data_IF_690198133875
#
_entry.id   IF_690198133875
#
_cell.length_a   1.000
_cell.length_b   1.000
_cell.length_c   1.000
_cell.angle_alpha   90.00
_cell.angle_beta   90.00
_cell.angle_gamma   90.00
#
_symmetry.space_group_name_H-M   'P 1'
#
loop_
_entity.id
_entity.type
_entity.pdbx_description
1 polymer ?
#
# COMPACT_ATOMS: atom_id res chain seq x y z
N UNK A 1 -24.02 -6.15 -22.10
CA UNK A 1 -23.80 -5.11 -21.16
C UNK A 1 -25.11 -4.66 -20.57
N UNK A 2 -25.28 -4.86 -19.41
CA UNK A 2 -26.28 -4.70 -18.80
C UNK A 2 -25.80 -3.23 -17.56
N UNK A 3 -26.44 -2.23 -17.17
CA UNK A 3 -26.06 -0.97 -16.42
C UNK A 3 -26.75 -1.29 -15.03
N UNK A 4 -25.91 -2.05 -14.17
CA UNK A 4 -26.45 -2.36 -12.89
C UNK A 4 -26.84 -1.33 -11.78
N UNK A 5 -26.31 -0.25 -12.02
CA UNK A 5 -26.83 1.44 -10.70
C UNK A 5 -28.05 1.15 -11.59
N UNK A 6 -28.73 1.34 -12.88
CA UNK A 6 -29.78 2.00 -13.30
C UNK A 6 -30.80 0.29 -13.00
N UNK A 7 -30.77 -0.51 -13.09
CA UNK A 7 -31.25 -1.69 -12.20
C UNK A 7 -31.68 -1.95 -11.29
N UNK A 8 -30.66 -1.39 -10.64
CA UNK A 8 -31.00 -1.54 -8.76
C UNK A 8 -32.30 -0.08 -8.47
N UNK A 9 -31.86 1.18 -9.41
CA UNK A 9 -32.53 2.26 -9.25
C UNK A 9 -33.84 1.86 -9.43
N UNK A 10 -34.50 1.02 -10.48
CA UNK A 10 -35.65 0.69 -11.33
C UNK A 10 -35.76 0.03 -10.27
N UNK A 11 -35.58 -1.03 -9.52
CA UNK A 11 -35.89 -2.02 -8.58
C UNK A 11 -36.39 -1.19 -7.30
N UNK A 12 -35.83 -0.43 -7.09
CA UNK A 12 -35.84 0.46 -5.80
C UNK A 12 -37.03 1.44 -6.13
N UNK A 13 -37.78 1.75 -7.04
CA UNK A 13 -38.67 2.04 -7.68
C UNK A 13 -40.03 1.27 -8.00
N UNK A 14 -40.23 -0.06 -7.57
CA UNK A 14 -41.00 -0.90 -7.45
C UNK A 14 -40.88 -1.82 -8.96
N UNK A 15 -39.97 -1.71 -9.42
CA UNK A 15 -40.09 -2.63 -10.66
C UNK A 15 -39.63 -3.70 -10.73
N UNK A 16 -39.59 -4.93 -11.04
CA UNK A 16 -39.49 -6.25 -11.26
C UNK A 16 -38.44 -6.32 -11.96
N UNK A 17 -37.56 -7.41 -11.53
CA UNK A 17 -35.67 -8.09 -12.20
C UNK A 17 -36.44 -8.23 -13.43
N UNK A 18 -36.12 -7.86 -14.45
CA UNK A 18 -36.40 -8.78 -15.80
C UNK A 18 -35.67 -9.70 -16.19
N UNK A 19 -35.89 -10.79 -16.90
CA UNK A 19 -35.39 -11.93 -17.11
C UNK A 19 -34.26 -11.99 -18.35
N UNK A 20 -32.68 -11.49 -17.75
CA UNK A 20 -31.84 -10.68 -18.93
C UNK A 20 -31.26 -12.13 -19.69
N UNK A 21 -31.21 -12.25 -21.01
CA UNK A 21 -29.77 -13.78 -21.33
C UNK A 21 -29.03 -12.48 -21.10
N UNK A 22 -28.28 -13.71 -20.46
CA UNK A 22 -26.80 -12.83 -19.88
C UNK A 22 -25.94 -13.92 -20.80
N UNK A 23 -25.17 -13.20 -21.95
CA UNK A 23 -24.24 -13.73 -22.67
C UNK A 23 -22.70 -13.30 -21.85
N UNK A 24 -22.16 -14.47 -20.91
CA UNK A 24 -20.31 -13.37 -20.52
C UNK A 24 -19.48 -13.58 -21.49
N UNK A 25 -18.86 -12.54 -21.89
CA UNK A 25 -17.78 -12.47 -22.89
C UNK A 25 -16.33 -11.95 -22.59
N UNK A 26 -15.27 -12.55 -23.30
CA UNK A 26 -14.02 -12.47 -22.59
C UNK A 26 -13.74 -12.63 -20.98
N UNK A 27 -12.87 -12.15 -20.39
CA UNK A 27 -12.56 -12.13 -19.36
C UNK A 27 -12.00 -10.95 -18.37
N UNK A 28 -12.69 -10.50 -16.99
CA UNK A 28 -12.05 -9.12 -16.91
C UNK A 28 -11.58 -9.60 -15.12
N UNK A 29 -10.57 -8.29 -15.12
CA UNK A 29 -9.66 -8.52 -13.92
C UNK A 29 -9.63 -7.04 -13.38
N UNK A 30 -10.07 -6.69 -12.26
CA UNK A 30 -10.16 -4.69 -11.38
C UNK A 30 -8.65 -5.46 -10.80
N UNK A 31 -8.00 -4.58 -10.60
CA UNK A 31 -7.08 -4.03 -9.58
C UNK A 31 -7.09 -2.88 -8.65
N UNK A 32 -7.11 -2.90 -7.72
CA UNK A 32 -7.45 -1.87 -6.61
C UNK A 32 -5.89 -1.11 -6.33
N UNK A 33 -5.88 -0.34 -6.79
CA UNK A 33 -4.50 0.82 -6.71
C UNK A 33 -4.47 1.13 -5.26
N UNK A 34 -3.83 0.91 -4.10
CA UNK A 34 -3.61 1.93 -3.10
C UNK A 34 -2.73 2.06 -2.72
N UNK A 35 -2.80 3.43 -1.54
CA UNK A 35 -1.71 3.95 -1.12
C UNK A 35 -1.42 3.34 0.22
N UNK A 36 -0.94 2.24 -0.02
CA UNK A 36 -0.18 0.88 0.63
C UNK A 36 1.20 0.59 0.66
N UNK A 37 1.99 0.30 1.74
CA UNK A 37 3.25 -0.48 1.61
C UNK A 37 2.95 -1.83 1.59
N UNK A 38 3.29 -2.68 0.89
CA UNK A 38 2.97 -4.18 0.86
C UNK A 38 4.75 -4.86 1.82
N UNK A 39 5.68 -3.96 2.13
CA UNK A 39 6.71 -4.42 2.99
C UNK A 39 6.56 -4.14 4.00
N UNK A 40 5.92 -2.73 4.75
CA UNK A 40 5.71 -2.67 5.32
C UNK A 40 4.21 -2.92 6.57
N UNK A 41 3.66 -3.82 6.32
CA UNK A 41 2.21 -4.91 6.81
C UNK A 41 1.56 -4.00 6.32
N UNK A 42 1.23 -3.42 4.58
CA UNK A 42 0.21 -2.83 3.99
C UNK A 42 -0.35 -1.40 4.67
N UNK A 43 0.85 -0.85 5.61
CA UNK A 43 0.71 0.73 6.13
C UNK A 43 0.00 1.07 5.69
N UNK A 44 -1.26 2.50 5.73
CA UNK A 44 -1.48 3.45 4.73
C UNK A 44 -0.35 4.38 4.56
N UNK A 45 -0.06 5.12 3.71
CA UNK A 45 0.91 5.79 3.10
C UNK A 45 0.15 7.41 2.41
N UNK A 46 0.19 7.58 3.45
CA UNK A 46 -0.17 9.53 2.96
C UNK A 46 0.76 10.13 2.42
N UNK A 47 0.57 10.82 1.45
CA UNK A 47 1.66 11.69 1.44
C UNK A 47 0.85 12.42 0.18
N UNK A 48 1.92 13.05 -1.03
CA UNK A 48 1.83 13.78 -1.93
C UNK A 48 2.28 13.04 -3.48
N UNK A 49 1.00 13.04 -4.14
CA UNK A 49 1.68 12.31 -5.35
C UNK A 49 2.16 12.95 -6.63
N UNK A 50 3.90 12.69 -6.61
CA UNK A 50 4.60 13.44 -7.50
C UNK A 50 4.53 13.39 -8.85
N UNK A 51 4.36 12.22 -9.18
CA UNK A 51 4.10 11.93 -10.47
C UNK A 51 2.86 10.92 -10.88
N UNK A 52 1.87 10.70 -11.90
CA UNK A 52 0.62 10.24 -12.22
C UNK A 52 0.66 10.01 -13.70
N UNK A 53 0.47 8.86 -13.92
CA UNK A 53 0.24 8.54 -14.82
C UNK A 53 -0.28 6.75 -15.28
N UNK A 54 -1.63 7.03 -16.20
CA UNK A 54 -2.46 6.41 -16.01
C UNK A 54 -1.80 4.86 -17.13
N UNK A 55 -2.22 3.68 -17.77
CA UNK A 55 -2.07 3.40 -18.66
C UNK A 55 -2.86 3.45 -20.00
N UNK A 56 -3.03 2.97 -20.87
CA UNK A 56 -4.22 3.19 -21.88
C UNK A 56 -4.20 2.02 -22.80
N UNK A 57 -4.94 1.95 -23.73
CA UNK A 57 -5.08 0.78 -24.47
C UNK A 57 -6.50 0.11 -24.81
N UNK A 58 -6.62 -0.65 -25.93
CA UNK A 58 -8.32 -1.23 -26.11
C UNK A 58 -8.27 -2.12 -24.37
N UNK A 59 -9.34 -2.18 -24.29
CA UNK A 59 -9.89 -3.17 -23.28
C UNK A 59 -9.66 -2.88 -21.67
N UNK A 60 -8.75 -1.15 -21.45
CA UNK A 60 -8.39 -0.89 -20.31
C UNK A 60 -8.81 0.24 -19.66
N UNK A 61 -9.50 0.16 -18.41
CA UNK A 61 -10.29 1.12 -17.96
C UNK A 61 -10.05 1.48 -16.63
N UNK A 62 -9.68 2.97 -16.33
CA UNK A 62 -9.32 3.59 -15.13
C UNK A 62 -10.70 3.95 -13.88
N UNK A 63 -11.10 3.77 -13.17
CA UNK A 63 -12.07 4.40 -11.90
C UNK A 63 -11.00 5.30 -11.29
N UNK A 64 -10.66 6.15 -11.18
CA UNK A 64 -9.85 6.98 -10.48
C UNK A 64 -10.20 8.48 -10.60
N UNK A 65 -9.40 9.13 -9.19
CA UNK A 65 -10.18 10.53 -8.76
C UNK A 65 -8.60 11.37 -8.49
N UNK A 66 -7.12 10.03 -8.76
CA UNK A 66 -5.77 10.76 -8.20
C UNK A 66 -5.67 12.16 -9.83
N UNK A 67 -4.53 12.59 -9.00
CA UNK A 67 -3.67 12.89 -10.29
C UNK A 67 -2.45 13.57 -9.78
N UNK A 68 -1.23 14.15 -10.73
CA UNK A 68 0.07 14.36 -9.89
C UNK A 68 -0.29 16.09 -9.31
N UNK A 69 0.10 15.44 -7.93
CA UNK A 69 0.13 16.90 -6.76
C UNK A 69 -1.51 16.65 -5.56
N UNK A 70 -1.87 15.63 -6.05
CA UNK A 70 -2.98 14.67 -5.29
C UNK A 70 -2.21 14.58 -3.95
N UNK A 71 -3.11 14.59 -2.93
CA UNK A 71 -2.22 14.55 -1.28
C UNK A 71 -3.35 13.49 -1.26
N UNK A 72 -2.54 12.43 -0.91
CA UNK A 72 -3.68 11.08 0.35
C UNK A 72 -3.59 11.46 1.52
N UNK A 73 -4.72 11.76 2.26
CA UNK A 73 -5.23 11.98 3.24
C UNK A 73 -5.22 11.08 4.43
N UNK A 74 -5.08 10.85 5.60
CA UNK A 74 -5.04 9.89 6.66
C UNK A 74 -6.87 10.15 6.76
N UNK A 75 -7.72 10.80 6.64
CA UNK A 75 -9.26 11.08 6.73
C UNK A 75 -10.18 10.11 5.63
N UNK A 76 -9.62 9.69 5.05
CA UNK A 76 -10.29 8.89 3.83
C UNK A 76 -9.66 7.62 3.27
N UNK A 77 -10.29 7.13 2.91
CA UNK A 77 -9.71 5.64 2.52
C UNK A 77 -8.71 5.92 1.47
N UNK A 78 -7.73 4.88 1.61
CA UNK A 78 -6.25 4.85 0.83
C UNK A 78 -6.60 4.60 -0.48
N UNK A 79 -7.72 4.11 -1.08
CA UNK A 79 -7.82 3.94 -2.48
C UNK A 79 -7.50 4.72 -3.58
N UNK A 80 -6.48 4.94 -4.54
CA UNK A 80 -6.38 6.07 -5.80
C UNK A 80 -7.12 5.40 -6.38
N UNK A 81 -6.65 4.11 -7.19
CA UNK A 81 -7.94 4.27 -8.23
C UNK A 81 -8.20 2.66 -8.30
N UNK A 82 -8.98 2.13 -9.50
CA UNK A 82 -9.05 0.41 -9.97
C UNK A 82 -8.71 0.84 -11.62
N UNK A 83 -7.81 -0.22 -11.53
CA UNK A 83 -7.61 -0.52 -12.86
C UNK A 83 -8.57 -2.02 -13.25
N UNK A 84 -9.20 -1.47 -14.38
CA UNK A 84 -10.07 -2.24 -14.35
C UNK A 84 -9.54 -3.25 -16.01
N UNK A 85 -8.88 -4.13 -16.44
CA UNK A 85 -8.49 -4.51 -17.85
C UNK A 85 -9.78 -6.04 -18.49
N UNK A 86 -9.65 -6.08 -19.92
CA UNK A 86 -10.39 -7.10 -20.30
C UNK A 86 -9.76 -7.75 -21.31
N UNK A 87 -9.93 -9.20 -21.57
CA UNK A 87 -9.60 -9.66 -22.75
C UNK A 87 -10.63 -10.77 -23.23
N UNK A 88 -10.39 -11.12 -24.54
CA UNK A 88 -10.84 -12.49 -24.79
C UNK A 88 -10.89 -13.65 -23.71
N UNK A 89 -9.54 -13.59 -23.26
CA UNK A 89 -9.74 -14.82 -22.57
C UNK A 89 -9.25 -14.48 -20.87
N UNK A 90 -8.60 -15.37 -19.98
CA UNK A 90 -8.41 -15.01 -18.73
C UNK A 90 -6.72 -14.47 -18.89
N UNK A 91 -5.82 -15.48 -19.42
CA UNK A 91 -4.56 -15.19 -19.92
C UNK A 91 -4.20 -13.95 -20.41
N UNK A 92 -5.23 -13.35 -21.74
CA UNK A 92 -4.82 -12.44 -22.43
C UNK A 92 -4.92 -11.03 -21.54
N UNK A 93 -6.46 -11.29 -20.44
CA UNK A 93 -6.66 -9.86 -19.09
C UNK A 93 -5.57 -10.02 -18.71
N UNK A 94 -4.83 -11.28 -17.75
CA UNK A 94 -3.69 -11.36 -16.97
C UNK A 94 -2.44 -10.93 -17.39
N UNK A 95 -2.21 -10.86 -18.53
CA UNK A 95 -0.91 -10.22 -19.79
C UNK A 95 -0.87 -8.95 -19.31
N UNK A 96 -2.50 -8.61 -19.83
CA UNK A 96 -2.76 -7.28 -20.25
C UNK A 96 -2.62 -6.11 -18.82
N UNK A 97 -2.64 -6.97 -17.82
CA UNK A 97 -2.95 -6.19 -16.47
C UNK A 97 -1.34 -6.20 -15.78
N UNK A 98 -0.79 -7.33 -16.17
CA UNK A 98 0.81 -7.34 -16.14
C UNK A 98 1.52 -5.76 -16.88
N UNK A 99 1.20 -5.66 -18.32
CA UNK A 99 1.66 -4.59 -18.78
C UNK A 99 0.94 -3.44 -18.38
N UNK A 100 -0.25 -3.45 -17.82
CA UNK A 100 -0.52 -1.93 -17.21
C UNK A 100 -0.63 -1.63 -15.94
N UNK A 101 0.18 -2.70 -14.99
CA UNK A 101 0.91 -2.14 -13.85
C UNK A 101 1.96 -1.51 -14.00
N UNK A 102 2.90 -2.33 -14.59
CA UNK A 102 4.11 -1.85 -14.94
C UNK A 102 3.92 -0.46 -15.81
N UNK A 103 3.22 0.07 -17.12
CA UNK A 103 3.36 1.60 -16.97
C UNK A 103 2.64 2.34 -16.46
N UNK A 104 1.76 1.77 -15.32
CA UNK A 104 1.29 2.45 -14.65
C UNK A 104 2.35 3.02 -13.40
N UNK A 105 2.36 4.84 -13.31
CA UNK A 105 3.16 5.59 -12.84
C UNK A 105 2.80 6.29 -11.25
N UNK A 106 2.99 5.75 -10.27
CA UNK A 106 1.95 6.69 -9.33
C UNK A 106 3.89 7.19 -8.32
N UNK A 107 4.26 8.30 -8.20
CA UNK A 107 5.07 8.79 -7.58
C UNK A 107 5.00 9.24 -6.47
N UNK A 108 5.88 9.45 -5.58
CA UNK A 108 6.00 10.06 -4.39
C UNK A 108 5.48 9.30 -2.84
N UNK A 109 5.01 7.92 -3.36
CA UNK A 109 3.75 7.65 -2.25
C UNK A 109 4.34 5.96 -2.60
N UNK A 110 4.23 5.32 -1.87
CA UNK A 110 4.06 3.36 -1.75
C UNK A 110 3.25 3.18 -2.42
N UNK A 111 2.88 2.17 -3.15
CA UNK A 111 1.73 1.82 -3.50
C UNK A 111 1.11 0.07 -3.36
N UNK A 112 0.19 -0.48 -4.00
CA UNK A 112 0.21 -1.60 -4.09
C UNK A 112 0.39 -2.25 -5.62
N UNK A 113 1.08 -1.41 -6.64
CA UNK A 113 1.37 -1.98 -7.82
C UNK A 113 2.51 -2.80 -7.83
N UNK A 114 3.19 -2.90 -7.14
CA UNK A 114 4.29 -3.80 -7.39
C UNK A 114 3.65 -5.42 -6.93
N UNK A 115 3.62 -5.32 -5.55
CA UNK A 115 2.95 -6.72 -5.31
C UNK A 115 1.90 -7.73 -6.34
N UNK A 116 0.76 -6.36 -6.32
CA UNK A 116 -0.15 -6.94 -7.95
C UNK A 116 0.71 -7.25 -8.69
N UNK A 117 1.81 -6.87 -9.65
CA UNK A 117 2.42 -7.37 -10.75
C UNK A 117 3.35 -8.91 -10.15
N UNK A 118 3.50 -9.02 -8.53
CA UNK A 118 4.23 -10.24 -8.21
C UNK A 118 2.86 -11.25 -8.45
N UNK A 119 1.26 -11.27 -7.85
CA UNK A 119 0.17 -11.89 -8.07
C UNK A 119 0.52 -12.39 -9.04
N UNK A 120 0.10 -12.01 -9.97
CA UNK A 120 -0.04 -12.20 -10.95
C UNK A 120 0.93 -13.44 -11.98
N UNK A 121 1.97 -13.19 -11.25
CA UNK A 121 2.86 -13.96 -12.47
C UNK A 121 3.27 -15.14 -11.29
N UNK A 122 2.65 -15.21 -10.16
CA UNK A 122 2.75 -16.95 -9.60
C UNK A 122 1.90 -17.65 -10.05
N UNK A 123 2.63 -19.31 -10.01
CA UNK A 123 1.88 -20.33 -10.71
C UNK A 123 0.38 -20.61 -10.38
N UNK A 124 0.12 -19.99 -9.18
CA UNK A 124 -1.38 -20.55 -8.25
C UNK A 124 -2.28 -19.58 -9.08
N UNK A 125 -2.07 -18.02 -9.65
CA UNK A 125 -2.76 -17.21 -10.13
C UNK A 125 -2.73 -17.52 -11.69
N UNK A 126 -1.73 -17.88 -12.28
CA UNK A 126 -1.55 -18.81 -13.64
C UNK A 126 -2.53 -19.89 -14.03
N UNK A 127 -2.71 -20.71 -12.83
CA UNK A 127 -3.50 -22.01 -12.39
C UNK A 127 -4.95 -21.72 -12.26
N UNK A 128 -5.02 -20.49 -11.75
CA UNK A 128 -6.51 -20.42 -11.19
C UNK A 128 -6.86 -21.26 -9.75
N UNK A 129 -5.94 -21.94 -9.19
CA UNK A 129 -5.55 -22.20 -7.93
C UNK A 129 -5.44 -21.00 -7.10
N UNK A 130 -6.26 -20.16 -6.70
CA UNK A 130 -6.32 -18.85 -6.02
C UNK A 130 -7.68 -19.07 -5.02
N UNK A 131 -7.50 -18.34 -3.53
CA UNK A 131 -8.59 -18.52 -2.97
C UNK A 131 -8.94 -16.84 -1.59
N UNK A 132 -9.62 -16.86 -1.03
CA UNK A 132 -9.34 -15.66 -0.02
C UNK A 132 -8.31 -15.66 0.55
N UNK A 133 -7.32 -16.81 1.46
CA UNK A 133 -6.22 -16.72 1.79
C UNK A 133 -5.12 -16.81 1.38
N UNK A 134 -5.09 -16.65 0.32
CA UNK A 134 -3.81 -17.19 -1.16
C UNK A 134 -2.54 -16.14 -0.90
N UNK A 135 -3.02 -14.67 -0.15
CA UNK A 135 -2.00 -13.44 0.29
C UNK A 135 -1.42 -14.31 1.37
N UNK A 136 -2.05 -14.30 2.60
CA UNK A 136 -1.78 -15.19 3.40
C UNK A 136 -0.47 -16.11 4.08
N UNK A 137 -1.22 -17.07 2.68
CA UNK A 137 -0.65 -17.91 2.93
C UNK A 137 0.39 -18.53 2.20
N UNK A 138 0.58 -17.62 1.18
CA UNK A 138 1.86 -17.70 -0.50
C UNK A 138 2.78 -16.24 -0.44
N UNK A 139 2.31 -15.32 0.33
CA UNK A 139 3.14 -14.43 0.45
C UNK A 139 3.62 -13.35 1.94
N UNK A 140 5.07 -14.32 2.40
CA UNK A 140 5.43 -13.85 3.65
C UNK A 140 5.69 -12.05 3.70
N UNK A 141 4.83 -12.04 4.44
CA UNK A 141 5.05 -10.28 4.84
C UNK A 141 6.36 -10.29 5.41
N UNK A 142 7.22 -9.64 4.66
CA UNK A 142 8.40 -9.55 5.47
C UNK A 142 8.65 -8.71 6.57
N UNK A 143 8.66 -8.99 8.03
CA UNK A 143 9.29 -8.31 8.73
C UNK A 143 10.78 -8.10 8.27
N UNK A 144 11.10 -6.77 8.14
CA UNK A 144 11.86 -6.51 7.15
C UNK A 144 12.65 -6.86 8.83
N UNK A 145 13.63 -7.33 8.60
CA UNK A 145 14.97 -7.45 9.44
C UNK A 145 15.93 -6.31 9.04
N UNK A 146 16.46 -5.53 10.04
CA UNK A 146 17.21 -4.39 9.81
C UNK A 146 18.71 -5.16 8.98
N UNK A 147 19.14 -5.92 8.73
CA UNK A 147 20.69 -5.93 8.35
C UNK A 147 20.57 -6.50 6.94
N UNK A 148 20.79 -5.52 6.14
CA UNK A 148 21.13 -5.66 4.78
C UNK A 148 20.43 -4.26 3.80
N UNK A 149 21.26 -3.68 4.37
CA UNK A 149 21.31 -2.19 2.90
C UNK A 149 22.93 -2.84 2.57
N UNK A 150 22.67 -3.34 1.29
CA UNK A 150 23.71 -3.50 0.68
C UNK A 150 23.27 -3.41 -0.79
N UNK A 151 23.93 -2.07 -1.36
CA UNK A 151 24.16 -1.49 -2.56
C UNK A 151 23.95 -2.32 -3.55
N UNK A 152 22.98 -3.54 -3.98
CA UNK A 152 22.86 -3.68 -5.62
C UNK A 152 21.28 -3.91 -6.16
N UNK A 153 20.96 -2.78 -6.85
CA UNK A 153 20.31 -2.61 -7.78
C UNK A 153 20.89 -2.83 -9.37
N UNK A 154 20.88 -3.73 -10.37
CA UNK A 154 21.38 -3.43 -11.14
C UNK A 154 20.75 -2.20 -11.91
N UNK A 155 21.40 -1.50 -12.17
CA UNK A 155 21.10 -0.23 -13.07
C UNK A 155 21.72 -0.63 -14.80
N UNK A 156 20.92 -0.16 -14.94
CA UNK A 156 20.87 0.34 -16.89
C UNK A 156 21.06 -0.67 -17.66
N UNK A 157 20.22 -1.27 -18.57
CA UNK A 157 20.27 -1.03 -19.89
C UNK A 157 20.83 -0.43 -20.63
N UNK A 158 22.10 -0.14 -21.09
CA UNK A 158 22.88 1.00 -21.56
C UNK A 158 21.82 0.39 -23.36
N UNK A 159 21.11 1.40 -23.94
CA UNK A 159 21.48 1.82 -24.96
C UNK A 159 22.31 2.93 -25.63
N UNK A 160 23.43 2.59 -26.27
CA UNK A 160 23.94 3.63 -26.78
C UNK A 160 23.97 4.05 -27.70
N UNK A 161 23.32 5.33 -27.93
CA UNK A 161 22.66 6.30 -29.14
C UNK A 161 24.00 7.16 -29.18
N UNK A 162 24.84 7.02 -30.29
CA UNK A 162 25.93 8.22 -30.41
C UNK A 162 25.27 9.60 -30.33
N UNK A 163 26.85 10.26 -30.30
CA UNK A 163 26.37 11.87 -30.61
C UNK A 163 26.31 12.69 -31.17
N UNK A 164 25.92 13.67 -30.56
CA UNK A 164 25.84 14.83 -31.20
C UNK A 164 25.26 16.23 -30.27
N UNK A 165 26.88 17.00 -30.07
CA UNK A 165 26.73 18.74 -29.60
C UNK A 165 25.78 19.08 -29.11
N UNK A 166 25.16 19.41 -27.69
CA UNK A 166 25.26 21.18 -27.24
C UNK A 166 25.25 20.89 -25.75
N UNK A 167 25.96 22.15 -24.92
CA UNK A 167 26.14 22.52 -23.48
C UNK A 167 25.37 23.88 -23.33
N UNK A 168 23.88 22.96 -22.46
CA UNK A 168 23.45 24.58 -22.17
C UNK A 168 22.65 23.85 -20.59
N UNK A 169 23.32 24.75 -19.48
CA UNK A 169 22.82 24.89 -18.16
C UNK A 169 22.02 23.44 -17.58
N UNK A 170 22.78 22.83 -16.85
CA UNK A 170 22.12 21.80 -15.81
C UNK A 170 21.65 22.84 -14.47
N UNK A 171 20.25 22.71 -14.19
CA UNK A 171 20.18 23.19 -12.81
C UNK A 171 21.21 22.76 -11.20
N UNK A 172 21.33 23.67 -10.53
CA UNK A 172 22.34 23.39 -9.87
C UNK A 172 21.25 22.66 -8.59
N UNK A 173 21.52 21.69 -8.26
CA UNK A 173 20.56 20.83 -7.36
C UNK A 173 20.92 21.76 -6.03
N UNK A 174 20.01 21.61 -5.23
CA UNK A 174 20.72 22.30 -3.57
C UNK A 174 21.18 21.17 -3.06
N UNK A 175 21.95 21.81 -2.34
CA UNK A 175 23.01 20.76 -1.52
C UNK A 175 21.57 20.40 -0.29
N UNK A 176 21.91 18.77 -0.39
CA UNK A 176 21.71 18.16 0.59
C UNK A 176 22.13 18.77 1.73
N UNK A 177 20.61 19.50 3.03
CA UNK A 177 21.55 19.82 3.81
C UNK A 177 21.40 18.40 4.50
N UNK A 178 22.01 17.70 4.93
CA UNK A 178 22.06 16.07 5.78
C UNK A 178 21.09 16.43 7.32
N UNK A 179 19.89 16.12 7.12
CA UNK A 179 18.78 16.01 7.74
C UNK A 179 19.04 14.26 7.90
N UNK A 180 19.21 13.55 8.67
CA UNK A 180 19.19 11.57 8.90
C UNK A 180 18.09 12.05 9.18
N UNK A 181 16.77 11.68 8.34
CA UNK A 181 15.79 11.40 8.76
C UNK A 181 15.45 9.74 8.90
N UNK A 182 16.60 9.11 9.39
CA UNK A 182 16.52 7.73 10.49
C UNK A 182 16.57 9.00 11.91
N UNK A 183 15.09 9.15 12.38
CA UNK A 183 15.02 9.14 13.85
C UNK A 183 15.80 7.87 14.47
N UNK A 184 16.94 7.94 14.90
CA UNK A 184 17.89 7.41 15.66
C UNK A 184 17.06 6.25 16.11
N UNK A 185 16.44 4.93 16.07
CA UNK A 185 16.64 3.58 17.27
C UNK A 185 17.75 3.47 17.84
N UNK A 186 18.07 4.62 18.61
CA UNK A 186 19.16 4.35 19.62
C UNK A 186 18.37 3.52 20.61
N UNK A 187 16.89 3.22 20.95
CA UNK A 187 16.70 2.24 21.41
C UNK A 187 15.80 1.45 20.88
N UNK A 188 15.67 0.16 20.93
CA UNK A 188 14.80 -0.52 20.21
C UNK A 188 13.56 -0.52 21.14
N UNK A 189 13.17 -0.22 22.99
CA UNK A 189 12.26 -0.02 23.35
C UNK A 189 11.23 0.90 22.96
N UNK A 190 11.36 1.71 22.44
CA UNK A 190 10.78 2.74 22.47
C UNK A 190 9.85 3.11 21.09
N UNK A 191 8.76 3.26 21.19
CA UNK A 191 7.60 3.28 20.13
C UNK A 191 7.09 4.24 20.14
N UNK A 192 7.24 4.94 18.73
CA UNK A 192 6.51 6.08 18.47
C UNK A 192 5.33 5.54 17.52
N UNK A 193 4.54 6.72 17.49
CA UNK A 193 3.21 6.87 16.29
C UNK A 193 3.88 6.94 14.57
N UNK A 194 4.28 6.05 14.27
CA UNK A 194 4.44 6.13 12.79
C UNK A 194 3.56 6.58 11.32
N UNK A 195 2.53 7.46 11.99
CA UNK A 195 1.54 8.21 11.67
C UNK A 195 0.34 8.37 12.53
N UNK A 196 -0.12 9.24 11.94
CA UNK A 196 -1.44 9.84 12.67
C UNK A 196 -2.51 8.87 12.52
N UNK A 197 -3.30 8.55 13.77
CA UNK A 197 -4.42 8.18 13.60
C UNK A 197 -4.86 8.78 15.37
N UNK A 198 -5.97 7.31 15.22
CA UNK A 198 -6.64 7.23 16.97
C UNK A 198 -6.14 5.82 17.74
N UNK A 199 -6.38 5.75 18.74
CA UNK A 199 -6.00 4.51 19.47
C UNK A 199 -7.20 4.15 19.47
N UNK A 200 -7.86 2.98 19.34
CA UNK A 200 -8.74 2.01 19.90
C UNK A 200 -9.21 1.34 20.45
N UNK A 201 -7.81 0.57 20.87
CA UNK A 201 -8.18 0.07 22.30
C UNK A 201 -6.63 0.01 22.93
N UNK A 202 -6.41 -0.51 24.31
CA UNK A 202 -5.25 -0.52 24.75
C UNK A 202 -5.05 -1.92 25.36
N UNK A 203 -4.40 -2.73 24.96
CA UNK A 203 -3.88 -4.42 25.68
C UNK A 203 -2.97 -4.47 26.88
N UNK A 204 -2.52 -3.08 27.06
CA UNK A 204 -1.35 -3.22 28.10
C UNK A 204 -1.41 -2.00 28.98
N UNK A 205 -0.10 -2.12 29.72
CA UNK A 205 -0.54 -0.95 30.75
C UNK A 205 1.04 -0.92 31.55
N UNK A 206 1.27 0.75 32.26
CA UNK A 206 2.76 0.71 32.85
C UNK A 206 2.47 -0.31 33.60
N UNK A 207 4.33 -0.66 33.54
CA UNK A 207 4.55 -1.64 34.37
C UNK A 207 4.44 -3.16 34.18
N UNK A 208 3.47 -3.10 33.30
CA UNK A 208 3.37 -4.88 32.83
C UNK A 208 4.68 -5.31 32.10
N UNK A 209 4.79 -6.37 31.88
CA UNK A 209 5.86 -7.20 31.96
C UNK A 209 5.17 -7.60 30.05
N UNK A 210 5.83 -7.35 29.18
CA UNK A 210 5.78 -8.10 27.67
C UNK A 210 6.70 -8.18 27.22
N UNK A 211 6.41 -9.53 26.18
CA UNK A 211 7.42 -10.81 25.51
C UNK A 211 7.13 -9.52 23.65
N UNK A 212 8.24 -9.79 23.40
CA UNK A 212 8.33 -9.46 21.47
C UNK A 212 7.42 -9.87 20.86
N UNK A 213 6.51 -9.19 19.98
CA UNK A 213 5.37 -9.44 19.66
C UNK A 213 4.09 -9.82 20.51
N UNK A 214 4.30 -9.48 21.19
CA UNK A 214 2.85 -9.52 21.60
C UNK A 214 2.60 -7.63 22.35
N UNK A 215 0.38 -8.08 21.73
CA UNK A 215 -0.39 -6.77 21.18
C UNK A 215 -0.10 -5.69 22.60
N UNK A 216 0.01 -4.50 22.53
CA UNK A 216 0.12 -3.67 23.07
C UNK A 216 -0.69 -2.65 22.97
N UNK A 217 -1.43 -2.24 21.93
CA UNK A 217 -2.36 -1.57 21.27
C UNK A 217 -3.40 -1.58 19.96
N UNK A 218 -3.94 -1.03 19.93
CA UNK A 218 -4.49 -1.05 18.34
C UNK A 218 -5.08 0.48 18.08
N UNK A 219 -4.19 1.24 16.76
CA UNK A 219 -4.11 2.26 16.48
C UNK A 219 -4.85 2.34 15.06
N UNK A 220 -6.18 2.64 14.92
CA UNK A 220 -6.64 2.84 13.77
C UNK A 220 -6.40 4.13 12.92
N UNK A 221 -5.53 4.28 11.65
CA UNK A 221 -5.72 5.00 10.41
C UNK A 221 -6.25 4.70 9.35
N UNK A 222 -6.09 5.99 8.28
CA UNK A 222 -7.55 5.38 7.05
C UNK A 222 -8.07 4.24 7.19
N UNK A 223 -8.99 3.79 8.36
CA UNK A 223 -10.08 3.31 8.24
C UNK A 223 -9.74 1.68 8.44
N UNK A 224 -8.42 1.66 8.48
CA UNK A 224 -7.58 0.32 9.14
C UNK A 224 -7.29 0.13 10.92
N UNK A 225 -7.55 -0.91 11.47
CA UNK A 225 -7.08 -0.96 12.55
C UNK A 225 -5.71 -1.72 12.87
N UNK A 226 -4.98 -1.26 13.04
CA UNK A 226 -3.09 -1.71 13.20
C UNK A 226 -2.91 -2.38 14.20
N UNK A 227 -2.43 -3.91 14.59
CA UNK A 227 -2.61 -3.98 16.01
C UNK A 227 -0.89 -4.02 15.80
N UNK A 228 -0.48 -2.83 17.55
CA UNK A 228 1.18 -2.51 17.27
C UNK A 228 1.65 -3.25 18.36
N UNK A 229 2.85 -3.75 18.17
CA UNK A 229 3.21 -5.43 18.62
C UNK A 229 4.76 -4.75 19.34
N UNK A 230 4.99 -5.53 20.81
CA UNK A 230 6.15 -4.87 21.79
C UNK A 230 7.29 -5.38 20.69
N UNK A 231 8.32 -4.56 20.36
CA UNK A 231 9.83 -4.85 19.36
C UNK A 231 10.75 -6.02 20.05
N UNK A 232 10.43 -6.14 21.50
CA UNK A 232 11.53 -6.27 22.47
C UNK A 232 10.54 -7.28 23.86
N UNK A 233 11.40 -8.09 24.69
CA UNK A 233 11.06 -8.27 25.99
C UNK A 233 11.73 -7.18 26.89
N UNK A 234 10.61 -7.33 27.28
CA UNK A 234 10.73 -6.21 29.20
C UNK A 234 9.88 -5.52 29.47
N UNK A 235 9.45 -4.70 30.26
CA UNK A 235 8.67 -4.44 31.21
C UNK A 235 8.18 -2.90 30.43
N UNK A 236 6.88 -2.57 30.13
CA UNK A 236 6.62 -1.30 30.05
C UNK A 236 6.89 -0.07 31.20
N UNK A 237 8.28 1.08 30.47
CA UNK A 237 7.95 2.12 31.75
C UNK A 237 7.14 3.66 31.61
N UNK A 238 6.85 3.57 30.19
CA UNK A 238 5.74 4.67 29.42
C UNK A 238 5.25 3.75 29.21
N UNK A 239 4.09 4.55 29.62
CA UNK A 239 2.49 4.28 28.65
C UNK A 239 1.72 6.01 28.37
N UNK A 240 1.93 5.94 27.48
CA UNK A 240 1.73 7.56 27.19
C UNK A 240 0.15 7.29 25.99
N UNK A 241 -0.27 6.51 25.73
CA UNK A 241 -1.88 7.23 25.17
C UNK A 241 -3.16 6.42 25.77
N UNK A 242 -3.81 6.78 25.69
CA UNK A 242 -5.22 6.43 26.26
C UNK A 242 -6.40 5.81 25.19
N UNK A 243 -7.50 5.24 25.24
CA UNK A 243 -7.96 4.75 24.31
C UNK A 243 -9.22 5.89 23.84
N UNK A 244 -9.58 5.96 22.57
CA UNK A 244 -9.94 7.22 21.75
C UNK A 244 -8.94 8.64 21.90
N UNK A 245 -7.93 8.71 22.51
CA UNK A 245 -7.05 9.90 21.99
C UNK A 245 -6.40 9.41 20.69
N UNK A 246 -6.56 10.76 19.94
CA UNK A 246 -5.35 11.16 18.86
C UNK A 246 -3.96 11.24 19.08
N UNK A 247 -3.59 10.45 17.90
CA UNK A 247 -2.08 11.07 18.00
C UNK A 247 -1.04 11.16 16.49
N UNK A 248 -0.62 11.69 16.40
CA UNK A 248 0.37 12.46 15.43
C UNK A 248 1.89 11.69 14.73
N UNK A 249 2.13 11.46 13.99
CA UNK A 249 3.01 10.78 13.64
C UNK A 249 4.51 11.65 14.03
N UNK A 250 5.42 10.47 15.01
CA UNK A 250 5.88 11.03 15.64
C UNK A 250 6.17 11.17 17.30
N UNK A 251 4.85 11.07 17.75
CA UNK A 251 4.44 11.24 18.92
C UNK A 251 5.21 9.74 19.72
N UNK A 252 5.50 10.00 21.10
CA UNK A 252 6.37 8.58 21.93
C UNK A 252 4.58 7.74 22.55
N UNK A 253 4.36 7.42 22.36
CA UNK A 253 3.29 6.18 22.66
C UNK A 253 3.97 5.18 24.11
N UNK A 254 5.07 4.78 23.79
CA UNK A 254 5.40 3.58 24.93
C UNK A 254 6.90 3.45 24.79
N UNK A 255 7.89 3.22 25.88
CA UNK A 255 8.94 2.86 26.46
C UNK A 255 8.94 1.46 26.75
N UNK A 256 9.66 0.73 26.67
CA UNK A 256 9.86 -0.67 26.91
C UNK A 256 11.19 -0.76 27.77
N UNK A 257 11.46 -1.38 28.89
CA UNK A 257 12.67 -1.39 29.41
C UNK A 257 12.97 -2.60 28.73
N UNK A 258 14.19 -2.86 28.45
CA UNK A 258 14.76 -4.45 27.82
C UNK A 258 15.49 -5.03 29.82
N UNK A 259 14.39 -6.28 30.01
CA UNK A 259 15.11 -7.00 30.86
C UNK A 259 15.99 -8.35 30.57
N UNK A 260 17.80 -7.65 31.44
CA UNK A 260 18.57 -8.52 30.97
C UNK A 260 18.49 -9.37 31.87
#
# INVERSE_FOLDING_TARGET
>A
GLDLVKEQIKIALGNSIEDYELDPRGHSIEFRINAEDPNNNFLPTPGTITEYREPTGNGVRIDGWARTGTQITHYYDNLISKLIVWGVSREEARSKGIRCLEEYIIGGIPTTINLLIDILKTKEFVNSQIHVKFLEENFEIREIEEDEVTSDRPSKVKISLDDTTNPTLAPQRPKKVGMDLTGNIKNPGIIFAEMQGTIMDTMTKQGKKVKKGESLFVLEAMKMENVITAPIDGVIKKFNIEKGQPVKKGDLLIEIEAKF
#
